data_IF_530353093567
#
_entry.id   IF_530353093567
#
_cell.length_a   1.000
_cell.length_b   1.000
_cell.length_c   1.000
_cell.angle_alpha   90.00
_cell.angle_beta   90.00
_cell.angle_gamma   90.00
#
_symmetry.space_group_name_H-M   'P 1'
#
loop_
_entity.id
_entity.type
_entity.pdbx_description
1 polymer ?
#
# COMPACT_ATOMS: atom_id res chain seq x y z
N UNK A 1 2.27 24.94 25.44
CA UNK A 1 2.85 24.76 24.53
C UNK A 1 2.04 23.95 23.64
N UNK A 2 1.79 24.81 22.07
CA UNK A 2 1.45 23.47 21.23
C UNK A 2 2.27 23.01 20.38
N UNK A 3 1.53 21.59 20.15
CA UNK A 3 2.92 20.43 19.78
C UNK A 3 3.22 20.82 18.25
N UNK A 4 4.48 20.53 18.25
CA UNK A 4 5.42 21.55 17.16
C UNK A 4 4.92 21.20 15.52
N UNK A 5 4.39 19.66 15.17
CA UNK A 5 3.95 19.32 14.09
C UNK A 5 2.96 20.01 13.48
N UNK A 6 1.64 20.67 14.83
CA UNK A 6 0.59 21.51 14.26
C UNK A 6 1.07 22.81 13.53
N UNK A 7 2.10 23.17 14.12
CA UNK A 7 2.41 24.75 13.57
C UNK A 7 3.73 24.49 12.20
N UNK A 8 4.68 22.92 12.52
CA UNK A 8 5.20 23.29 11.18
C UNK A 8 4.86 23.66 10.13
N UNK A 9 6.04 24.10 9.18
CA UNK A 9 5.56 25.00 7.86
C UNK A 9 4.03 25.81 7.41
N UNK A 10 3.43 25.96 8.60
CA UNK A 10 2.27 26.95 8.88
C UNK A 10 2.27 28.61 8.77
N UNK A 11 3.46 28.92 9.07
CA UNK A 11 4.23 30.53 9.01
C UNK A 11 5.18 30.69 8.06
N UNK A 12 5.14 31.33 7.55
CA UNK A 12 6.86 32.05 6.73
C UNK A 12 7.90 32.01 7.29
N UNK A 13 8.93 31.95 6.41
CA UNK A 13 10.54 31.75 7.14
C UNK A 13 10.62 33.40 6.89
N UNK A 14 11.33 34.15 8.20
CA UNK A 14 11.54 35.51 8.26
C UNK A 14 13.12 35.79 7.57
N UNK A 15 13.75 34.56 7.33
CA UNK A 15 15.51 34.05 6.26
C UNK A 15 14.63 34.97 5.04
N UNK A 16 13.84 33.84 4.49
CA UNK A 16 13.42 34.06 2.89
C UNK A 16 12.77 35.68 2.72
N UNK A 17 11.87 35.60 3.71
CA UNK A 17 11.37 37.43 4.19
C UNK A 17 12.33 38.49 4.13
N UNK A 18 13.40 38.56 4.49
CA UNK A 18 14.10 39.71 4.57
C UNK A 18 15.49 39.33 3.43
N UNK A 19 16.22 37.73 3.05
CA UNK A 19 17.48 37.64 2.67
C UNK A 19 17.13 37.06 1.43
N UNK A 20 15.83 36.29 0.92
CA UNK A 20 15.48 35.87 0.07
C UNK A 20 16.58 34.09 0.24
N UNK A 21 17.11 34.07 0.72
CA UNK A 21 17.62 32.84 1.60
C UNK A 21 17.54 32.46 2.87
N UNK A 22 17.78 30.79 2.92
CA UNK A 22 17.76 30.56 4.30
C UNK A 22 18.94 29.27 4.63
N UNK A 23 19.27 29.75 5.39
CA UNK A 23 21.16 28.79 5.14
C UNK A 23 20.70 27.29 6.16
N UNK A 24 19.22 27.63 7.10
CA UNK A 24 18.71 26.04 7.62
C UNK A 24 17.71 25.35 7.21
N UNK A 25 17.38 25.65 5.36
CA UNK A 25 16.70 25.00 4.93
C UNK A 25 16.11 24.00 4.81
N UNK A 26 17.24 22.56 4.84
CA UNK A 26 16.52 21.46 5.37
C UNK A 26 15.61 21.10 6.94
N UNK A 27 16.05 21.93 7.82
CA UNK A 27 15.96 21.52 9.15
C UNK A 27 14.64 22.94 9.32
N UNK A 28 14.62 23.90 8.57
CA UNK A 28 13.52 25.09 8.97
C UNK A 28 12.31 24.02 9.12
N UNK A 29 11.41 24.89 10.13
CA UNK A 29 10.19 24.69 10.73
C UNK A 29 8.94 25.56 9.91
N UNK A 30 9.75 26.18 9.24
CA UNK A 30 9.06 27.35 8.76
C UNK A 30 9.18 27.64 7.03
N UNK A 31 7.52 27.74 6.42
CA UNK A 31 7.25 27.64 4.92
C UNK A 31 8.61 28.36 3.82
N UNK A 32 8.80 28.23 3.32
CA UNK A 32 9.56 29.32 1.66
C UNK A 32 9.03 29.85 0.93
N UNK A 33 8.21 29.01 0.24
CA UNK A 33 6.62 29.06 -0.80
C UNK A 33 5.83 28.00 -0.81
N UNK A 34 5.22 28.05 -1.59
CA UNK A 34 3.60 27.00 -1.75
C UNK A 34 3.98 25.70 -2.14
N UNK A 35 4.94 25.27 -2.40
CA UNK A 35 5.34 23.78 -2.24
C UNK A 35 5.60 23.23 -0.87
N UNK A 36 6.11 23.70 0.02
CA UNK A 36 6.17 23.81 1.51
C UNK A 36 5.40 24.13 2.40
N UNK A 37 4.56 25.39 2.06
CA UNK A 37 3.84 25.91 2.88
C UNK A 37 2.21 24.94 3.53
N UNK A 38 2.55 24.96 4.59
CA UNK A 38 1.05 23.81 4.95
C UNK A 38 -0.21 24.82 5.23
N UNK A 39 -1.22 24.42 4.86
CA UNK A 39 -2.44 25.55 5.62
C UNK A 39 -2.85 25.19 7.17
N UNK A 40 -3.15 25.39 8.10
CA UNK A 40 -3.66 25.86 9.65
C UNK A 40 -4.75 24.40 9.46
N UNK A 41 -4.66 23.90 10.77
CA UNK A 41 -5.57 22.77 11.01
C UNK A 41 -7.00 23.25 11.40
N UNK A 42 -6.98 24.38 11.21
CA UNK A 42 -8.45 25.29 11.00
C UNK A 42 -9.85 25.10 9.67
N UNK A 43 -8.62 24.95 9.15
CA UNK A 43 -8.99 24.60 7.51
C UNK A 43 -9.15 22.82 7.50
N UNK A 44 -10.48 22.72 7.47
CA UNK A 44 -10.88 21.22 6.87
C UNK A 44 -10.60 20.97 5.59
N UNK A 45 -9.33 19.94 5.42
CA UNK A 45 -9.07 19.86 4.16
C UNK A 45 -8.49 17.65 4.38
N UNK A 46 -9.18 16.73 3.62
CA UNK A 46 -9.01 15.68 3.48
C UNK A 46 -7.63 15.38 3.74
N UNK A 47 -7.03 13.74 3.97
CA UNK A 47 -5.73 13.73 3.91
C UNK A 47 -5.03 12.71 3.09
N UNK A 48 -5.72 13.50 1.66
CA UNK A 48 -5.11 12.30 0.55
C UNK A 48 -4.50 14.05 -0.73
N UNK A 49 -4.30 13.86 -1.12
CA UNK A 49 -3.17 14.31 -2.07
C UNK A 49 -4.33 14.88 -3.41
N UNK A 50 -4.27 15.90 -3.56
CA UNK A 50 -5.12 16.55 -4.78
C UNK A 50 -4.62 15.89 -6.33
N UNK A 51 -5.40 15.66 -7.89
CA UNK A 51 -4.53 15.70 -8.92
C UNK A 51 -3.54 16.75 -8.90
N UNK A 52 -3.68 17.81 -8.62
CA UNK A 52 -2.61 19.05 -9.31
C UNK A 52 -1.17 18.75 -8.79
N UNK A 53 -0.93 18.60 -6.96
CA UNK A 53 -0.58 18.26 -6.26
C UNK A 53 0.66 16.99 -6.46
N UNK A 54 0.21 16.20 -6.90
CA UNK A 54 0.41 14.33 -7.78
C UNK A 54 1.52 15.12 -8.84
N UNK A 55 0.54 15.95 -10.01
CA UNK A 55 1.74 16.01 -11.18
C UNK A 55 2.37 17.39 -11.01
N UNK A 56 2.50 17.82 -10.35
CA UNK A 56 3.04 19.76 -10.07
C UNK A 56 3.35 19.18 -8.55
N UNK A 57 4.56 20.03 -8.46
CA UNK A 57 4.93 20.06 -6.73
C UNK A 57 4.03 20.85 -5.72
N UNK A 58 2.89 21.74 -6.32
CA UNK A 58 2.19 21.80 -5.10
C UNK A 58 0.62 22.17 -6.31
N UNK A 59 -0.71 22.40 -5.99
CA UNK A 59 -1.59 22.74 -6.02
C UNK A 59 -2.09 24.50 -5.85
N UNK A 60 -2.35 25.30 -6.84
CA UNK A 60 -2.79 26.65 -7.02
C UNK A 60 -4.27 27.01 -6.27
N UNK A 61 -4.79 25.88 -6.61
CA UNK A 61 -6.06 26.22 -6.16
C UNK A 61 -6.58 26.45 -4.15
N UNK A 62 -6.63 27.35 -4.26
CA UNK A 62 -6.57 27.97 -2.86
C UNK A 62 -7.72 27.12 -1.81
N UNK A 63 -8.82 26.76 -2.32
CA UNK A 63 -10.11 26.22 -1.72
C UNK A 63 -10.09 24.91 -1.86
N UNK A 64 -8.39 24.48 -2.37
CA UNK A 64 -8.60 22.91 -2.44
C UNK A 64 -9.38 22.19 -1.23
N UNK A 65 -9.91 21.05 -1.26
CA UNK A 65 -10.64 20.22 -0.33
C UNK A 65 -9.73 19.07 0.56
N UNK A 66 -8.51 18.82 -0.71
CA UNK A 66 -7.58 17.81 -0.55
C UNK A 66 -6.38 18.64 -0.01
N UNK A 67 -4.84 17.78 -0.19
CA UNK A 67 -3.41 18.03 0.02
C UNK A 67 -3.13 18.52 -0.87
N UNK A 68 -2.48 20.05 -0.71
CA UNK A 68 -2.29 20.93 -2.06
C UNK A 68 -0.62 20.51 -2.27
N UNK A 69 0.06 19.58 -1.48
CA UNK A 69 1.52 19.23 -1.34
C UNK A 69 1.67 18.10 -0.66
N UNK A 70 2.89 17.77 -0.74
CA UNK A 70 3.23 16.51 0.10
C UNK A 70 3.91 16.80 1.71
N UNK A 71 3.43 18.23 1.90
CA UNK A 71 3.70 18.46 3.51
C UNK A 71 2.73 18.28 4.22
N UNK A 72 1.42 18.86 2.93
CA UNK A 72 0.00 18.83 4.05
C UNK A 72 -0.37 17.49 4.13
N UNK A 73 0.12 16.90 3.02
CA UNK A 73 -0.38 15.04 3.08
C UNK A 73 0.63 14.49 4.58
N UNK A 74 1.95 14.13 4.61
CA UNK A 74 2.61 13.82 5.30
C UNK A 74 2.10 14.08 6.95
N UNK A 75 2.53 15.62 7.24
CA UNK A 75 1.71 16.02 8.69
C UNK A 75 0.73 16.76 8.94
N UNK A 76 -0.32 15.77 7.21
CA UNK A 76 -2.33 15.64 7.96
C UNK A 76 -2.11 15.03 9.47
N UNK A 77 -3.31 15.56 10.29
CA UNK A 77 -3.40 14.56 11.70
C UNK A 77 -3.43 13.03 11.03
N UNK A 78 -4.57 12.77 10.42
CA UNK A 78 -4.83 11.28 9.57
C UNK A 78 -3.61 10.63 9.77
N UNK A 79 -2.51 11.24 8.85
CA UNK A 79 -1.63 10.51 8.26
C UNK A 79 -0.12 10.94 9.00
N UNK A 80 -0.16 11.75 9.48
CA UNK A 80 1.50 12.15 11.51
C UNK A 80 1.00 10.77 11.73
N UNK A 81 2.71 10.59 12.13
CA UNK A 81 3.06 8.95 12.54
C UNK A 81 2.26 8.23 12.59
N UNK A 82 1.12 7.75 11.51
CA UNK A 82 1.06 6.28 10.69
C UNK A 82 2.15 5.24 10.20
N UNK A 83 3.57 6.20 9.91
CA UNK A 83 4.66 5.01 8.85
C UNK A 83 6.05 4.97 10.29
N UNK A 84 6.98 3.88 10.30
CA UNK A 84 7.61 4.04 10.84
C UNK A 84 9.17 4.85 10.48
N UNK A 85 9.55 5.65 11.15
CA UNK A 85 10.80 6.09 10.74
C UNK A 85 11.57 5.25 9.89
N UNK A 86 12.47 5.87 8.95
CA UNK A 86 13.32 4.90 8.42
C UNK A 86 14.69 4.88 8.79
N UNK A 87 14.70 6.00 9.53
CA UNK A 87 15.79 6.02 10.24
C UNK A 87 16.21 5.09 11.54
N UNK A 88 15.22 5.15 12.22
CA UNK A 88 14.89 3.98 13.44
C UNK A 88 14.59 2.59 12.07
N UNK A 89 14.17 2.31 11.35
CA UNK A 89 14.31 1.23 10.99
C UNK A 89 15.68 0.49 10.42
N UNK A 90 16.48 1.38 10.21
CA UNK A 90 18.10 1.04 9.62
C UNK A 90 18.39 1.12 11.19
N UNK A 91 18.44 1.52 12.34
CA UNK A 91 18.99 1.77 13.57
C UNK A 91 19.57 2.97 13.73
N UNK A 92 19.55 3.94 12.87
CA UNK A 92 19.62 4.85 12.69
C UNK A 92 19.03 6.10 14.03
N UNK A 93 19.89 7.18 14.72
CA UNK A 93 19.45 8.06 14.92
C UNK A 93 18.49 8.72 14.13
N UNK A 94 17.43 9.64 14.44
CA UNK A 94 16.45 10.36 13.51
C UNK A 94 16.84 11.37 14.22
N UNK A 95 17.74 12.89 13.51
CA UNK A 95 17.81 14.37 13.91
C UNK A 95 16.67 15.06 13.85
N UNK A 96 15.64 14.61 12.92
CA UNK A 96 14.46 16.14 12.40
C UNK A 96 13.49 15.98 13.55
N UNK A 97 14.07 17.16 13.74
CA UNK A 97 13.21 17.93 15.06
C UNK A 97 11.33 17.38 14.93
N UNK A 98 10.99 17.78 13.67
CA UNK A 98 9.75 17.31 14.03
C UNK A 98 9.28 16.17 12.65
N UNK A 99 9.94 15.16 13.08
CA UNK A 99 9.90 13.81 11.93
C UNK A 99 8.60 12.88 12.15
N UNK A 100 8.13 13.25 10.67
CA UNK A 100 6.44 12.73 10.52
C UNK A 100 6.14 11.40 10.90
N UNK A 101 7.07 10.27 11.21
CA UNK A 101 7.19 9.27 11.38
C UNK A 101 7.40 8.79 12.98
N UNK A 102 6.88 7.42 13.21
CA UNK A 102 7.10 7.00 14.52
C UNK A 102 7.82 6.63 14.34
N UNK A 103 8.82 6.84 16.06
CA UNK A 103 10.15 6.07 16.12
C UNK A 103 10.05 4.79 17.16
N UNK A 104 8.53 4.79 17.81
CA UNK A 104 8.44 3.79 18.43
C UNK A 104 6.60 3.21 18.55
N UNK A 105 6.62 1.69 19.00
CA UNK A 105 5.04 1.68 19.06
C UNK A 105 4.23 2.23 19.94
N UNK A 106 4.35 2.37 21.15
CA UNK A 106 4.30 3.81 22.22
C UNK A 106 3.67 4.84 21.41
N UNK A 107 4.79 5.66 20.68
CA UNK A 107 4.81 6.46 19.72
C UNK A 107 3.35 6.70 18.94
N UNK A 108 3.60 5.82 17.84
CA UNK A 108 2.47 5.12 16.93
C UNK A 108 0.93 5.13 17.75
N UNK A 109 0.73 4.51 18.88
CA UNK A 109 -0.32 4.37 20.06
C UNK A 109 -1.10 5.58 20.44
N UNK A 110 -0.20 6.45 20.73
CA UNK A 110 -0.54 7.46 21.07
C UNK A 110 -1.32 8.34 20.08
N UNK A 111 -0.60 8.87 18.59
CA UNK A 111 -0.81 9.26 17.50
C UNK A 111 -2.23 8.72 17.06
N UNK A 112 -2.49 7.42 17.60
CA UNK A 112 -3.71 6.79 16.66
C UNK A 112 -4.57 7.23 18.03
N UNK A 113 -4.64 7.23 19.43
CA UNK A 113 -6.03 8.06 20.32
C UNK A 113 -6.05 9.11 20.07
N UNK A 114 -5.35 10.10 19.85
CA UNK A 114 -5.79 11.62 19.14
C UNK A 114 -6.33 11.30 17.95
N UNK A 115 -6.35 10.72 17.03
CA UNK A 115 -6.95 10.44 15.64
C UNK A 115 -8.25 9.87 15.93
N UNK A 116 -8.50 9.26 17.13
CA UNK A 116 -9.71 8.48 17.13
C UNK A 116 -11.13 9.43 18.35
N UNK A 117 -9.88 10.37 19.01
CA UNK A 117 -10.62 11.53 19.79
C UNK A 117 -10.90 13.02 18.96
N UNK A 118 -10.04 12.96 17.99
CA UNK A 118 -10.65 13.92 16.93
C UNK A 118 -11.67 13.86 16.04
N UNK A 119 -11.82 12.81 15.57
CA UNK A 119 -13.21 11.92 15.16
C UNK A 119 -14.39 11.75 15.87
N UNK A 120 -14.29 11.60 17.13
CA UNK A 120 -15.38 11.58 18.32
C UNK A 120 -15.53 13.01 18.13
N UNK A 121 -15.37 14.35 18.05
CA UNK A 121 -15.68 15.39 18.68
C UNK A 121 -16.09 16.13 17.21
N UNK A 122 -15.74 15.40 16.16
CA UNK A 122 -16.70 16.03 15.09
C UNK A 122 -17.84 15.02 15.24
N UNK A 123 -18.98 14.11 16.39
CA UNK A 123 -19.55 13.25 16.04
C UNK A 123 -20.50 14.26 16.81
N UNK A 124 -19.95 14.69 18.07
CA UNK A 124 -20.82 15.21 19.41
C UNK A 124 -21.42 16.11 18.63
N UNK A 125 -21.37 17.07 17.59
CA UNK A 125 -22.08 18.48 17.10
C UNK A 125 -23.48 17.76 16.20
N UNK A 126 -23.49 16.57 15.98
CA UNK A 126 -24.55 16.07 15.22
C UNK A 126 -25.49 15.17 15.82
N UNK A 127 -26.35 15.66 16.65
CA UNK A 127 -27.11 15.60 17.92
C UNK A 127 -28.37 14.24 17.48
N UNK A 128 -28.27 13.30 18.15
CA UNK A 128 -28.91 12.98 18.53
C UNK A 128 -28.91 11.93 19.96
N UNK A 129 -30.13 11.82 20.89
CA UNK A 129 -30.07 11.53 21.96
C UNK A 129 -30.11 10.17 22.70
N UNK A 130 -29.65 9.92 23.95
CA UNK A 130 -30.29 8.41 24.87
C UNK A 130 -29.98 7.39 24.12
N UNK A 131 -29.65 5.67 25.14
CA UNK A 131 -29.35 5.87 25.94
C UNK A 131 -28.65 4.48 26.50
N UNK A 132 -27.98 3.51 27.24
CA UNK A 132 -27.63 4.36 28.69
C UNK A 132 -26.47 3.31 29.72
N UNK A 133 -26.26 3.75 30.32
CA UNK A 133 -24.92 3.37 31.20
C UNK A 133 -24.95 1.69 31.88
N UNK A 134 -23.72 0.82 31.94
CA UNK A 134 -23.71 0.20 33.17
C UNK A 134 -22.47 -0.32 33.46
N UNK A 135 -21.89 -0.35 34.46
CA UNK A 135 -20.46 -0.41 35.27
C UNK A 135 -20.63 -1.22 36.44
N UNK A 136 -19.24 -2.07 36.87
CA UNK A 136 -18.30 -2.27 36.19
C UNK A 136 -17.58 -3.56 36.33
N UNK A 137 -16.97 -4.60 37.39
CA UNK A 137 -15.71 -5.19 37.16
C UNK A 137 -15.67 -6.80 37.53
N UNK A 138 -14.54 -7.15 37.49
CA UNK A 138 -13.49 -7.48 37.85
C UNK A 138 -13.70 -9.59 38.25
N UNK A 139 -12.41 -9.81 38.25
CA UNK A 139 -11.71 -11.16 38.41
C UNK A 139 -11.84 -12.26 37.01
N UNK A 140 -10.64 -13.30 37.88
CA UNK A 140 -9.79 -13.77 37.08
C UNK A 140 -9.11 -15.78 37.69
N UNK A 141 -9.07 -16.45 36.91
CA UNK A 141 -8.32 -18.12 37.27
C UNK A 141 -8.99 -19.00 37.70
N UNK A 142 -9.51 -19.97 37.29
CA UNK A 142 -8.12 -20.84 36.86
C UNK A 142 -8.08 -21.75 36.06
N UNK A 143 -7.24 -22.50 35.62
CA UNK A 143 -6.52 -23.69 34.75
C UNK A 143 -7.57 -25.01 34.92
N UNK A 144 -8.14 -25.61 33.83
CA UNK A 144 -7.87 -26.90 33.51
C UNK A 144 -7.11 -27.72 32.15
N UNK A 145 -6.25 -28.59 32.12
CA UNK A 145 -5.56 -29.19 31.08
C UNK A 145 -6.31 -30.73 30.53
N UNK A 146 -6.58 -31.06 29.76
CA UNK A 146 -6.13 -32.06 29.18
C UNK A 146 -5.66 -32.27 27.56
N UNK A 147 -4.35 -32.94 27.94
CA UNK A 147 -3.50 -33.40 26.45
C UNK A 147 -4.25 -34.63 26.09
N UNK A 148 -4.42 -34.90 25.17
CA UNK A 148 -4.02 -36.02 24.32
C UNK A 148 -3.07 -35.82 22.95
N UNK A 149 -2.01 -37.11 23.02
CA UNK A 149 -0.82 -36.51 21.43
C UNK A 149 -1.11 -37.88 20.80
N UNK A 150 -0.77 -37.09 19.61
CA UNK A 150 0.03 -38.42 18.27
C UNK A 150 0.94 -37.74 18.06
N UNK A 151 2.26 -38.11 17.82
CA UNK A 151 3.58 -37.47 17.65
C UNK A 151 3.40 -37.04 15.49
N UNK A 152 3.04 -35.90 15.30
CA UNK A 152 3.20 -35.84 14.04
C UNK A 152 5.15 -35.50 13.87
N UNK A 153 5.57 -36.35 13.27
CA UNK A 153 7.17 -36.08 12.56
C UNK A 153 7.01 -34.48 11.74
N UNK A 154 7.59 -33.75 13.14
CA UNK A 154 7.65 -32.15 12.20
C UNK A 154 8.82 -31.98 11.49
N UNK A 155 8.74 -31.91 9.85
CA UNK A 155 9.28 -31.91 8.72
C UNK A 155 9.79 -30.79 8.92
N UNK A 156 10.95 -29.96 9.21
CA UNK A 156 11.42 -28.60 9.35
C UNK A 156 11.32 -27.90 8.02
N UNK A 157 10.77 -27.24 7.59
CA UNK A 157 10.77 -26.40 6.04
C UNK A 157 11.55 -26.40 5.50
N UNK A 158 12.19 -27.02 4.25
CA UNK A 158 12.99 -26.94 3.36
C UNK A 158 13.43 -25.30 2.47
N UNK A 159 13.97 -24.94 4.20
CA UNK A 159 14.65 -23.37 3.64
C UNK A 159 15.64 -23.33 2.51
N UNK A 160 16.04 -24.32 2.25
CA UNK A 160 16.98 -24.28 0.89
C UNK A 160 16.88 -24.32 -0.11
N UNK A 161 15.98 -24.71 -0.65
CA UNK A 161 15.05 -24.09 -2.48
C UNK A 161 14.45 -22.75 -2.06
N UNK A 162 13.88 -22.03 -3.03
CA UNK A 162 13.27 -20.87 -2.81
C UNK A 162 12.08 -21.17 -3.12
N UNK A 163 11.32 -19.76 -2.22
CA UNK A 163 9.85 -20.36 -2.53
C UNK A 163 9.19 -20.76 -3.40
N UNK A 164 9.09 -20.36 -4.52
CA UNK A 164 8.73 -20.80 -5.83
C UNK A 164 9.49 -22.12 -6.60
N UNK A 165 9.95 -22.38 -5.66
CA UNK A 165 10.72 -24.47 -6.07
C UNK A 165 9.53 -25.06 -5.38
N UNK A 166 8.94 -24.59 -3.87
CA UNK A 166 8.73 -25.50 -3.08
C UNK A 166 6.92 -26.03 -3.13
N UNK A 167 6.30 -24.84 -3.74
CA UNK A 167 4.78 -24.70 -4.16
C UNK A 167 4.27 -24.08 -2.73
N UNK A 168 5.28 -24.14 -1.71
CA UNK A 168 4.49 -23.10 -0.85
C UNK A 168 4.92 -21.59 0.43
N UNK A 169 4.80 -21.13 0.75
CA UNK A 169 5.47 -20.02 1.38
C UNK A 169 5.57 -20.22 2.64
N UNK A 170 6.69 -19.86 3.62
CA UNK A 170 6.61 -19.73 4.92
C UNK A 170 6.53 -18.29 5.51
N UNK A 171 5.98 -17.71 6.46
CA UNK A 171 5.00 -17.52 7.23
C UNK A 171 6.08 -15.98 7.79
N UNK A 172 6.02 -14.92 7.54
CA UNK A 172 7.33 -13.49 8.00
C UNK A 172 8.92 -14.56 7.17
N UNK A 173 8.72 -15.67 6.36
CA UNK A 173 9.99 -15.64 5.05
C UNK A 173 10.03 -14.51 4.21
N UNK A 174 11.49 -14.98 3.78
CA UNK A 174 11.58 -13.55 3.01
C UNK A 174 12.08 -14.09 1.57
N UNK A 175 11.44 -14.16 0.35
CA UNK A 175 11.34 -14.41 -0.87
C UNK A 175 12.48 -14.58 -1.74
N UNK A 176 13.65 -13.94 -1.26
CA UNK A 176 14.79 -13.66 -1.61
C UNK A 176 14.29 -13.36 -3.32
N UNK A 177 13.42 -12.45 -3.91
CA UNK A 177 13.04 -11.59 -4.77
C UNK A 177 13.09 -10.16 -5.04
N UNK A 178 12.83 -9.89 -5.56
CA UNK A 178 13.08 -8.16 -5.40
C UNK A 178 11.65 -7.64 -6.51
N UNK A 179 11.37 -6.61 -6.55
CA UNK A 179 10.26 -6.02 -7.31
C UNK A 179 11.27 -5.66 -8.54
N UNK A 180 10.18 -6.05 -9.89
CA UNK A 180 11.23 -5.60 -11.46
C UNK A 180 10.18 -6.19 -12.81
N UNK A 181 10.85 -5.91 -13.75
CA UNK A 181 10.16 -5.59 -14.93
C UNK A 181 8.83 -6.64 -15.06
N UNK A 182 8.98 -8.36 -14.42
CA UNK A 182 8.57 -9.55 -14.34
C UNK A 182 7.70 -9.55 -12.57
N UNK A 183 8.08 -9.21 -11.65
CA UNK A 183 7.92 -9.25 -10.27
C UNK A 183 7.12 -8.25 -9.81
N UNK A 184 5.87 -8.27 -8.93
CA UNK A 184 5.30 -7.54 -8.54
C UNK A 184 4.86 -8.23 -7.19
N UNK A 185 5.41 -6.89 -6.08
CA UNK A 185 4.19 -7.84 -4.80
C UNK A 185 3.54 -6.59 -4.56
N UNK A 186 2.28 -7.48 -3.56
CA UNK A 186 1.07 -6.56 -2.94
C UNK A 186 0.87 -6.93 -1.48
N UNK A 187 1.08 -6.22 -0.45
CA UNK A 187 0.25 -6.48 0.88
C UNK A 187 -1.33 -6.38 0.45
N UNK A 188 -1.87 -7.58 1.11
CA UNK A 188 -3.35 -7.28 1.79
C UNK A 188 -3.33 -6.56 3.04
N UNK A 189 -3.82 -5.01 2.70
CA UNK A 189 -3.54 -4.17 3.38
C UNK A 189 -4.80 -3.85 4.08
N UNK A 190 -5.14 -4.88 4.79
CA UNK A 190 -6.48 -4.66 5.79
C UNK A 190 -6.84 -6.28 6.51
N UNK A 191 -7.77 -6.03 8.03
CA UNK A 191 -8.09 -6.99 8.17
C UNK A 191 -8.90 -8.38 8.01
N UNK A 192 -9.59 -8.30 7.16
CA UNK A 192 -10.41 -8.75 6.12
C UNK A 192 -10.28 -8.66 5.11
N UNK A 193 -10.21 -9.57 3.67
CA UNK A 193 -10.16 -9.48 2.78
C UNK A 193 -11.25 -8.95 1.58
N UNK A 194 -11.19 -7.59 0.82
CA UNK A 194 -12.11 -8.04 0.38
C UNK A 194 -12.24 -8.17 -1.47
N UNK A 195 -12.45 -9.15 -2.01
CA UNK A 195 -12.46 -9.80 -3.23
C UNK A 195 -12.05 -8.39 -4.07
N UNK A 196 -13.16 -7.16 -4.11
CA UNK A 196 -13.72 -6.42 -4.95
C UNK A 196 -12.34 -5.26 -5.56
N UNK A 197 -11.77 -4.82 -4.05
CA UNK A 197 -10.51 -3.69 -4.02
C UNK A 197 -9.62 -4.45 -4.15
N UNK A 198 -9.32 -5.47 -3.95
CA UNK A 198 -8.11 -6.78 -4.44
C UNK A 198 -7.88 -6.90 -5.76
N UNK A 199 -9.19 -6.87 -6.14
CA UNK A 199 -9.08 -6.91 -8.12
C UNK A 199 -8.78 -5.50 -9.01
N UNK A 200 -9.43 -4.56 -7.65
CA UNK A 200 -9.16 -3.43 -8.40
C UNK A 200 -7.25 -2.67 -8.30
N UNK A 201 -6.96 -2.98 -7.49
CA UNK A 201 -5.70 -3.03 -7.27
C UNK A 201 -4.86 -3.74 -8.07
N UNK A 202 -5.28 -4.88 -9.05
CA UNK A 202 -4.27 -6.02 -9.33
C UNK A 202 -4.46 -5.63 -10.80
N UNK A 203 -5.32 -5.40 -11.19
CA UNK A 203 -6.26 -5.06 -12.76
C UNK A 203 -4.84 -4.28 -13.67
N UNK A 204 -4.54 -2.76 -12.77
CA UNK A 204 -3.05 -2.15 -13.74
C UNK A 204 -2.53 -3.05 -13.88
N UNK A 205 -1.80 -3.62 -13.07
CA UNK A 205 -0.57 -4.48 -13.04
C UNK A 205 -0.84 -5.94 -14.29
N UNK A 206 -1.91 -6.37 -14.35
CA UNK A 206 -2.06 -7.45 -15.03
C UNK A 206 -2.20 -6.77 -16.48
N UNK A 207 -2.63 -5.29 -16.59
CA UNK A 207 -2.50 -4.82 -18.15
C UNK A 207 -1.10 -4.80 -18.07
N UNK A 208 -0.60 -4.24 -17.26
CA UNK A 208 0.74 -4.02 -17.23
C UNK A 208 2.10 -5.02 -17.86
N UNK A 209 1.64 -5.68 -17.33
CA UNK A 209 2.66 -7.63 -18.01
C UNK A 209 1.83 -7.65 -19.38
N UNK A 210 0.83 -7.82 -19.93
CA UNK A 210 0.73 -8.06 -21.08
C UNK A 210 0.91 -7.20 -22.17
N UNK A 211 0.83 -5.58 -21.55
CA UNK A 211 1.75 -5.23 -22.96
C UNK A 211 3.00 -4.46 -22.60
N UNK A 212 3.92 -5.50 -21.48
CA UNK A 212 5.24 -5.49 -21.86
C UNK A 212 5.82 -6.46 -21.99
N UNK A 213 6.35 -7.37 -20.95
CA UNK A 213 6.56 -8.62 -20.87
C UNK A 213 5.98 -10.27 -20.28
N UNK A 214 5.00 -9.61 -20.11
CA UNK A 214 4.37 -10.18 -19.09
C UNK A 214 5.37 -10.65 -17.53
N UNK A 215 4.55 -11.53 -16.68
CA UNK A 215 5.09 -11.34 -15.03
C UNK A 215 4.24 -12.20 -14.38
N UNK A 216 4.72 -12.10 -13.09
CA UNK A 216 3.82 -12.72 -12.00
C UNK A 216 3.58 -11.27 -11.15
N UNK A 217 2.25 -11.46 -10.47
CA UNK A 217 2.32 -11.16 -9.22
C UNK A 217 2.07 -11.75 -8.14
N UNK A 218 2.13 -11.11 -7.18
CA UNK A 218 2.41 -11.77 -5.84
C UNK A 218 1.51 -10.91 -4.57
N UNK A 219 0.00 -11.36 -4.62
CA UNK A 219 -0.80 -11.14 -3.74
C UNK A 219 -0.37 -11.96 -2.28
N UNK A 220 -0.42 -10.80 -1.18
CA UNK A 220 -0.07 -11.67 0.47
C UNK A 220 1.56 -11.34 0.22
N UNK A 221 2.79 -10.99 0.00
CA UNK A 221 3.91 -10.50 -0.24
C UNK A 221 3.72 -9.03 -0.01
N UNK A 222 5.04 -8.62 1.02
CA UNK A 222 4.98 -7.30 1.18
C UNK A 222 6.35 -6.81 -0.15
N UNK A 223 6.34 -5.42 -0.26
CA UNK A 223 7.42 -4.90 -0.71
C UNK A 223 8.58 -5.08 -0.66
N UNK A 224 8.96 -5.26 0.64
CA UNK A 224 9.81 -5.66 1.53
C UNK A 224 10.41 -7.60 1.35
N UNK A 225 9.52 -8.09 0.46
CA UNK A 225 10.07 -9.26 0.06
C UNK A 225 9.48 -10.25 0.93
N UNK A 226 8.54 -9.73 2.04
CA UNK A 226 8.43 -10.48 3.46
C UNK A 226 7.06 -11.44 3.02
N UNK A 227 6.55 -12.62 3.31
CA UNK A 227 5.19 -13.37 3.22
C UNK A 227 4.30 -13.10 4.58
N UNK A 228 3.44 -12.34 4.01
CA UNK A 228 2.32 -11.92 5.27
C UNK A 228 1.23 -13.20 4.67
N UNK A 229 0.93 -13.44 3.56
CA UNK A 229 0.01 -14.24 3.13
C UNK A 229 -1.48 -13.18 3.44
N UNK A 230 -2.31 -14.02 3.16
CA UNK A 230 -3.92 -13.36 2.58
C UNK A 230 -5.01 -14.63 3.00
N UNK A 231 -5.98 -13.97 4.02
CA UNK A 231 -6.86 -15.03 4.97
C UNK A 231 -7.81 -15.45 3.72
N UNK A 232 -8.06 -16.59 3.21
CA UNK A 232 -9.15 -16.47 2.09
C UNK A 232 -9.74 -18.01 2.56
N UNK A 233 -11.12 -17.68 2.98
CA UNK A 233 -12.26 -19.10 3.08
C UNK A 233 -12.23 -19.61 1.54
N UNK A 234 -12.81 -20.96 1.82
CA UNK A 234 -12.99 -21.46 0.14
C UNK A 234 -14.17 -20.24 -0.56
N UNK A 235 -15.12 -19.75 0.03
CA UNK A 235 -16.12 -19.19 -0.68
C UNK A 235 -15.48 -17.47 -1.15
N UNK A 236 -14.34 -16.82 -0.11
CA UNK A 236 -13.43 -15.74 -0.76
C UNK A 236 -12.81 -16.02 -1.96
N UNK A 237 -12.08 -17.24 -2.18
CA UNK A 237 -11.30 -17.82 -3.19
C UNK A 237 -12.28 -18.05 -4.16
N UNK A 238 -13.61 -18.31 -4.23
CA UNK A 238 -14.46 -18.81 -5.53
C UNK A 238 -15.10 -17.36 -5.56
N UNK A 239 -15.42 -16.66 -4.78
CA UNK A 239 -15.34 -14.92 -5.11
C UNK A 239 -14.47 -14.18 -5.91
N UNK A 240 -13.13 -14.48 -5.47
CA UNK A 240 -12.13 -13.67 -6.03
C UNK A 240 -11.71 -14.16 -7.38
N UNK A 241 -11.99 -15.37 -7.19
CA UNK A 241 -11.86 -16.09 -9.32
C UNK A 241 -13.04 -15.52 -9.86
N UNK A 242 -14.14 -15.37 -9.46
CA UNK A 242 -15.48 -15.24 -10.14
C UNK A 242 -15.26 -13.27 -10.46
N UNK A 243 -14.49 -12.89 -9.61
CA UNK A 243 -14.65 -11.14 -10.14
C UNK A 243 -13.47 -10.85 -10.98
N UNK A 244 -12.71 -11.62 -10.50
CA UNK A 244 -11.07 -11.52 -11.79
C UNK A 244 -11.13 -11.88 -12.60
N UNK A 245 -11.75 -12.84 -13.09
CA UNK A 245 -12.33 -13.88 -14.57
C UNK A 245 -13.18 -12.47 -15.24
N UNK A 246 -14.64 -11.84 -14.45
CA UNK A 246 -15.15 -11.17 -15.07
C UNK A 246 -14.56 -9.94 -15.94
N UNK A 247 -13.40 -9.15 -14.69
CA UNK A 247 -12.63 -7.83 -14.91
C UNK A 247 -12.07 -8.22 -16.51
N UNK A 248 -10.70 -9.68 -16.00
CA UNK A 248 -10.29 -10.05 -17.45
C UNK A 248 -11.11 -10.45 -18.38
N UNK A 249 -11.78 -10.92 -18.42
CA UNK A 249 -12.99 -11.12 -20.00
C UNK A 249 -13.29 -9.50 -20.46
N UNK A 250 -13.79 -8.66 -19.50
CA UNK A 250 -13.90 -7.06 -19.87
C UNK A 250 -12.60 -6.09 -20.27
N UNK A 251 -11.38 -6.76 -20.03
CA UNK A 251 -10.07 -6.37 -21.17
C UNK A 251 -10.46 -6.46 -22.85
N UNK A 252 -9.69 -5.36 -23.41
CA UNK A 252 -10.11 -5.15 -24.76
C UNK A 252 -8.20 -5.38 -25.18
N UNK A 253 -7.66 -6.38 -26.23
CA UNK A 253 -8.31 -7.49 -26.79
C UNK A 253 -8.76 -8.50 -25.38
N UNK A 254 -9.57 -8.58 -25.71
CA UNK A 254 -10.50 -9.89 -25.30
C UNK A 254 -9.52 -11.15 -24.73
N UNK A 255 -8.99 -11.85 -23.45
CA UNK A 255 -8.34 -12.48 -22.90
C UNK A 255 -8.49 -13.75 -22.87
N UNK A 256 -7.96 -14.83 -23.36
CA UNK A 256 -8.29 -16.43 -23.30
C UNK A 256 -7.44 -16.87 -22.07
N UNK A 257 -8.13 -18.17 -21.59
CA UNK A 257 -7.61 -18.90 -20.36
C UNK A 257 -6.37 -19.21 -20.48
N UNK A 258 -5.32 -19.03 -21.25
CA UNK A 258 -4.03 -19.12 -21.76
C UNK A 258 -2.88 -18.13 -21.46
N UNK A 259 -4.05 -16.46 -21.45
CA UNK A 259 -3.28 -15.76 -20.83
C UNK A 259 -2.87 -15.09 -19.27
N UNK A 260 -3.34 -15.45 -18.64
CA UNK A 260 -3.16 -15.76 -17.30
C UNK A 260 -3.18 -16.90 -16.28
N UNK A 261 -2.94 -17.07 -15.19
CA UNK A 261 -3.15 -18.45 -14.65
C UNK A 261 -3.63 -17.94 -13.17
N UNK A 262 -3.83 -18.34 -12.35
CA UNK A 262 -4.12 -18.11 -11.27
C UNK A 262 -3.66 -19.50 -9.99
N UNK A 263 -3.00 -19.36 -9.05
CA UNK A 263 -2.88 -20.09 -7.82
C UNK A 263 -2.82 -19.73 -6.35
N UNK A 264 -3.47 -20.27 -5.83
CA UNK A 264 -3.58 -20.12 -4.40
C UNK A 264 -2.41 -21.02 -3.41
N UNK A 265 -1.46 -20.40 -3.70
CA UNK A 265 0.33 -21.48 -2.82
C UNK A 265 -0.37 -21.37 -1.19
N UNK A 266 -0.06 -22.09 -1.02
CA UNK A 266 -0.10 -22.26 0.67
C UNK A 266 0.70 -21.55 1.62
N UNK A 267 0.52 -20.93 2.93
CA UNK A 267 1.21 -20.52 3.60
C UNK A 267 1.34 -21.60 4.78
N UNK A 268 2.91 -22.06 5.27
CA UNK A 268 2.87 -22.79 6.33
C UNK A 268 3.64 -21.74 7.38
N UNK A 269 3.62 -22.27 8.64
CA UNK A 269 3.94 -21.99 9.75
C UNK A 269 5.66 -22.41 10.08
N UNK A 270 6.60 -21.65 10.52
CA UNK A 270 7.62 -21.73 10.38
C UNK A 270 8.65 -22.99 11.18
N UNK A 271 7.41 -23.77 11.99
CA UNK A 271 7.13 -25.26 12.26
C UNK A 271 6.97 -26.10 10.96
N UNK A 272 6.84 -25.68 9.95
CA UNK A 272 6.49 -26.57 8.61
C UNK A 272 5.07 -26.85 8.65
N UNK A 273 3.92 -26.23 9.70
CA UNK A 273 2.68 -26.98 9.23
C UNK A 273 1.95 -25.98 8.80
N UNK A 274 1.09 -26.41 7.65
CA UNK A 274 0.23 -25.48 7.16
C UNK A 274 -0.50 -24.72 7.83
N UNK A 275 -0.76 -23.31 7.70
CA UNK A 275 -1.52 -22.25 8.50
C UNK A 275 -2.95 -22.51 7.25
N UNK A 276 -4.23 -22.99 7.86
CA UNK A 276 -5.10 -23.07 7.67
C UNK A 276 -6.25 -21.32 6.94
N UNK A 277 -6.46 -21.66 5.82
CA UNK A 277 -7.13 -20.44 5.12
C UNK A 277 -5.78 -19.31 4.69
N UNK A 278 -4.61 -19.71 5.28
CA UNK A 278 -3.94 -18.43 4.76
C UNK A 278 -3.23 -18.75 3.32
N UNK A 279 -2.95 -18.18 2.38
CA UNK A 279 -2.42 -18.24 0.85
C UNK A 279 -1.90 -16.90 0.39
N UNK A 280 -0.31 -17.34 -0.40
CA UNK A 280 -0.21 -16.36 -1.21
C UNK A 280 -1.33 -16.64 -2.85
N UNK A 281 -1.97 -15.34 -3.35
CA UNK A 281 -2.69 -15.69 -4.80
C UNK A 281 -1.29 -15.03 -5.56
N UNK A 282 -0.57 -16.12 -6.57
CA UNK A 282 0.57 -15.82 -7.77
C UNK A 282 -0.84 -15.59 -8.78
N UNK A 283 -0.54 -14.62 -9.38
CA UNK A 283 -0.86 -14.21 -11.11
C UNK A 283 -0.24 -14.12 -12.26
N UNK A 284 0.20 -15.26 -12.95
CA UNK A 284 1.33 -15.21 -13.90
C UNK A 284 0.60 -14.90 -15.18
N UNK A 285 1.40 -13.83 -15.66
CA UNK A 285 0.49 -13.26 -16.71
C UNK A 285 1.43 -13.23 -17.97
N UNK A 286 1.51 -13.90 -19.52
CA UNK A 286 1.94 -13.99 -20.48
C UNK A 286 2.31 -12.95 -21.30
N UNK A 287 3.07 -12.19 -21.86
CA UNK A 287 3.94 -11.42 -22.98
C UNK A 287 2.17 -11.47 -23.69
N UNK A 288 1.15 -10.56 -23.92
CA UNK A 288 0.43 -10.61 -25.25
C UNK A 288 0.82 -10.08 -26.55
N UNK A 289 0.55 -10.00 -27.21
CA UNK A 289 0.92 -9.76 -28.88
C UNK A 289 1.29 -8.59 -29.10
N UNK A 290 2.67 -8.49 -29.80
CA UNK A 290 3.37 -6.98 -30.06
C UNK A 290 2.53 -6.69 -30.97
N UNK A 291 1.97 -6.97 -31.85
CA UNK A 291 0.94 -6.06 -32.85
C UNK A 291 -0.50 -5.69 -31.91
N UNK A 292 -0.61 -5.96 -30.19
CA UNK A 292 -1.75 -5.09 -29.97
C UNK A 292 -1.58 -4.22 -28.68
N UNK A 293 -2.28 -3.92 -28.30
CA UNK A 293 -2.22 -3.04 -26.92
C UNK A 293 -3.39 -3.38 -26.17
N UNK A 294 -3.57 -3.98 -24.77
CA UNK A 294 -4.38 -4.53 -24.32
C UNK A 294 -4.49 -3.13 -23.11
N UNK A 295 -5.86 -2.61 -23.20
CA UNK A 295 -6.73 -2.01 -22.07
C UNK A 295 -7.14 -2.39 -21.11
N UNK A 296 -7.44 -2.24 -20.25
CA UNK A 296 -8.24 -2.63 -18.55
C UNK A 296 -9.31 -2.97 -19.12
N UNK A 297 -10.57 -3.22 -18.36
CA UNK A 297 -11.59 -2.67 -18.43
C UNK A 297 -12.20 -1.54 -17.48
N UNK A 298 -11.36 -0.74 -17.44
CA UNK A 298 -11.63 1.02 -17.48
C UNK A 298 -10.72 1.42 -19.17
N UNK A 299 -10.69 1.10 -19.83
CA UNK A 299 -10.25 1.31 -21.12
C UNK A 299 -8.75 2.10 -20.99
N UNK A 300 -8.30 1.75 -19.72
CA UNK A 300 -6.60 2.77 -19.26
C UNK A 300 -5.46 1.07 -19.81
N UNK A 301 -4.59 1.14 -20.70
CA UNK A 301 -3.51 0.68 -20.97
C UNK A 301 -2.31 1.27 -20.34
N UNK A 302 -1.73 0.14 -19.18
CA UNK A 302 -0.69 0.26 -18.37
C UNK A 302 1.05 -0.34 -19.04
N UNK A 303 1.90 -0.20 -18.77
CA UNK A 303 3.32 -0.62 -18.73
C UNK A 303 3.84 -1.16 -18.09
N UNK A 304 4.48 -2.16 -17.22
CA UNK A 304 5.44 -1.84 -16.43
C UNK A 304 6.82 -1.51 -17.09
N UNK A 305 7.24 -1.01 -16.14
CA UNK A 305 8.85 -0.19 -15.77
C UNK A 305 9.36 -1.59 -14.63
N UNK A 306 10.84 -0.90 -14.08
CA UNK A 306 11.43 -2.14 -13.15
C UNK A 306 10.80 -2.03 -12.31
N UNK A 307 10.64 -0.39 -11.18
CA UNK A 307 9.78 -0.99 -10.04
C UNK A 307 8.48 0.20 -9.99
N UNK A 308 7.70 -0.03 -11.00
CA UNK A 308 6.10 0.16 -11.08
C UNK A 308 5.87 0.63 -12.51
N UNK A 309 4.53 0.67 -12.96
CA UNK A 309 3.46 1.05 -13.56
C UNK A 309 3.42 2.43 -14.35
N UNK A 310 3.35 2.35 -15.47
CA UNK A 310 2.82 3.38 -16.08
C UNK A 310 1.62 3.83 -17.14
N UNK A 311 1.05 4.51 -16.90
CA UNK A 311 -0.27 4.88 -17.68
C UNK A 311 -0.04 5.44 -18.84
N UNK A 312 -0.39 4.53 -20.58
CA UNK A 312 -0.50 5.52 -21.61
C UNK A 312 -1.91 6.11 -21.83
N UNK A 313 -1.09 7.39 -22.01
CA UNK A 313 -2.14 8.50 -22.71
C UNK A 313 -1.56 9.35 -23.40
N UNK A 314 -2.62 9.90 -25.11
CA UNK A 314 -2.09 10.66 -25.80
C UNK A 314 -0.80 9.86 -27.00
N UNK A 315 -0.20 10.61 -27.22
CA UNK A 315 0.95 10.59 -28.29
C UNK A 315 2.01 9.71 -27.75
N UNK A 316 1.95 9.23 -26.33
CA UNK A 316 2.89 8.21 -25.68
C UNK A 316 2.29 6.11 -26.55
N UNK A 317 0.85 6.75 -25.94
CA UNK A 317 0.11 5.28 -26.29
C UNK A 317 0.68 5.03 -27.83
N UNK A 318 0.68 6.12 -29.40
CA UNK A 318 0.86 5.77 -30.62
C UNK A 318 2.47 5.13 -30.93
N UNK A 319 3.06 6.17 -29.70
CA UNK A 319 4.62 5.86 -29.89
C UNK A 319 5.28 4.84 -29.34
N UNK A 320 4.43 3.88 -27.99
CA UNK A 320 4.50 2.77 -27.32
C UNK A 320 3.98 1.46 -28.50
N UNK A 321 2.78 1.45 -29.55
CA UNK A 321 2.62 0.56 -30.18
C UNK A 321 3.39 0.60 -31.12
N UNK A 322 3.62 1.86 -32.52
CA UNK A 322 4.89 1.80 -33.17
C UNK A 322 5.85 0.73 -32.48
N UNK A 323 6.82 1.57 -31.36
CA UNK A 323 8.27 0.20 -31.50
C UNK A 323 7.51 -1.03 -30.67
N UNK A 324 6.69 -0.96 -30.16
CA UNK A 324 6.09 -2.62 -29.71
C UNK A 324 6.10 -3.52 -30.98
N UNK A 325 5.39 -3.22 -31.86
CA UNK A 325 5.42 -3.48 -32.97
C UNK A 325 6.23 -3.95 -33.92
N UNK A 326 7.40 -2.69 -33.95
CA UNK A 326 8.57 -2.67 -34.95
C UNK A 326 10.04 -3.22 -33.87
N UNK A 327 9.19 -4.89 -32.24
CA UNK A 327 9.86 -5.15 -31.73
C UNK A 327 11.45 -4.47 -30.93
N UNK A 328 11.09 -3.08 -31.06
CA UNK A 328 12.28 -2.00 -30.00
C UNK A 328 11.84 -1.94 -28.64
N UNK A 329 10.33 -2.54 -28.06
CA UNK A 329 10.57 -2.35 -27.05
C UNK A 329 10.79 -3.40 -25.68
N UNK A 330 12.29 -3.28 -25.75
CA UNK A 330 13.57 -4.48 -25.13
C UNK A 330 12.66 -4.80 -24.24
N UNK A 331 13.17 -6.18 -23.84
CA UNK A 331 13.23 -6.62 -22.30
C UNK A 331 13.85 -5.97 -21.45
#
# INVERSE_FOLDING_TARGET
MESVWKVYKTKQCNSILKNQECSQKEYCTFFHDETDRRRTLNLSYEPILCLDSITSDHCLHETCKFCRNFNEYIYHPQNFKTRECVNRKLGISCTFISCPYFHSPEERYQFQLLRENMTKHNHDNEGYESESESETPLQAKPIAKKETSVPVEVRMPDLKRLPSERGYYVLKEEVKKFEDRHTEFKACSGKVFNPNLAVDLITPYICAFLNTQGGTLFYGIRDDGLVNGVTLTRKLRDQFSTIIDSVLNAFTPHLSADDYQINFANVHGKDGQRINDLYVIEIKVKKGDKNEIYFSNKGEAYIKRDASISLLKGPNLLKFFQKRSNGQVSP
#
